data_IF_032954207923
#
_entry.id   IF_032954207923
#
_cell.length_a   1.000
_cell.length_b   1.000
_cell.length_c   1.000
_cell.angle_alpha   90.00
_cell.angle_beta   90.00
_cell.angle_gamma   90.00
#
_symmetry.space_group_name_H-M   'P 1'
#
loop_
_entity.id
_entity.type
_entity.pdbx_description
1 polymer ?
#
# COMPACT_ATOMS: atom_id res chain seq x y z
N UNK A 1 27.10 -15.66 -39.69
CA UNK A 1 27.22 -15.36 -38.09
C UNK A 1 26.31 -14.33 -38.04
N UNK A 2 25.45 -15.72 -36.37
CA UNK A 2 24.60 -15.17 -35.54
C UNK A 2 24.73 -14.22 -35.04
N UNK A 3 23.88 -12.99 -34.81
CA UNK A 3 24.24 -11.77 -33.53
C UNK A 3 23.83 -12.39 -32.12
N UNK A 4 24.83 -12.84 -31.32
CA UNK A 4 24.37 -13.37 -29.92
C UNK A 4 24.15 -11.96 -29.98
N UNK A 5 22.18 -11.87 -29.80
CA UNK A 5 21.32 -10.80 -28.39
C UNK A 5 22.18 -11.03 -27.02
N UNK A 6 22.23 -9.26 -27.02
CA UNK A 6 22.76 -8.73 -25.93
C UNK A 6 22.38 -9.42 -24.48
N UNK A 7 22.71 -10.33 -23.70
CA UNK A 7 22.17 -10.24 -22.24
C UNK A 7 22.10 -8.93 -21.44
N UNK A 8 21.02 -8.38 -21.30
CA UNK A 8 20.73 -7.90 -20.95
C UNK A 8 20.36 -7.91 -19.60
N UNK A 9 21.05 -7.32 -18.32
CA UNK A 9 20.85 -7.69 -17.06
C UNK A 9 19.16 -7.53 -16.63
N UNK A 10 18.35 -7.79 -15.96
CA UNK A 10 17.10 -7.15 -15.70
C UNK A 10 17.41 -5.75 -14.69
N UNK A 11 16.53 -5.07 -15.03
CA UNK A 11 16.09 -3.80 -14.54
C UNK A 11 16.33 -3.81 -13.04
N UNK A 12 17.40 -3.21 -12.49
CA UNK A 12 17.55 -3.18 -11.00
C UNK A 12 16.09 -3.74 -10.14
N UNK A 13 15.15 -3.60 -9.26
CA UNK A 13 14.01 -3.35 -8.79
C UNK A 13 13.64 -2.34 -8.50
N UNK A 14 12.58 -1.67 -8.97
CA UNK A 14 12.45 -0.32 -8.67
C UNK A 14 11.80 -0.42 -7.19
N UNK A 15 13.02 0.27 -5.77
CA UNK A 15 12.59 -0.24 -4.26
C UNK A 15 12.65 1.61 -4.06
N UNK A 16 11.48 2.15 -4.23
CA UNK A 16 11.25 3.38 -4.20
C UNK A 16 9.99 3.89 -2.76
N UNK A 17 11.06 4.84 -1.64
CA UNK A 17 10.31 5.03 -0.95
C UNK A 17 8.97 6.09 -1.89
N UNK A 18 7.51 5.66 -1.17
CA UNK A 18 6.13 6.41 -1.19
C UNK A 18 5.13 6.62 -0.81
N UNK A 19 4.21 7.36 0.00
CA UNK A 19 3.42 7.43 0.48
C UNK A 19 2.16 6.92 -0.30
N UNK A 20 1.23 6.29 0.41
CA UNK A 20 0.20 5.53 0.04
C UNK A 20 -1.10 5.83 1.07
N UNK A 21 -2.00 6.65 0.63
CA UNK A 21 -3.11 7.73 0.31
C UNK A 21 -4.11 6.45 0.70
N UNK A 22 -5.01 5.94 2.26
CA UNK A 22 -5.70 4.84 2.19
C UNK A 22 -6.97 5.66 2.35
N UNK A 23 -7.27 6.82 2.39
CA UNK A 23 -8.87 7.74 1.92
C UNK A 23 -8.62 7.51 0.43
N UNK A 24 -8.18 7.23 -0.64
CA UNK A 24 -7.94 6.83 -1.75
C UNK A 24 -8.27 6.07 -2.25
N UNK A 25 -7.22 5.14 -1.10
CA UNK A 25 -7.09 3.34 -2.21
C UNK A 25 -8.41 2.84 -1.48
N UNK A 26 -8.79 3.15 -0.32
CA UNK A 26 -10.08 2.28 0.31
C UNK A 26 -11.40 3.45 0.44
N UNK A 27 -11.10 4.71 -0.24
CA UNK A 27 -12.53 4.81 0.00
C UNK A 27 -12.80 5.69 0.99
N UNK A 28 -14.34 6.67 1.31
CA UNK A 28 -14.51 7.00 2.21
C UNK A 28 -15.30 5.87 3.39
N UNK A 29 -14.98 5.96 4.70
CA UNK A 29 -15.87 4.94 5.45
C UNK A 29 -17.17 5.11 5.25
N UNK A 30 -18.36 3.74 5.15
CA UNK A 30 -19.21 4.02 4.79
C UNK A 30 -19.84 4.45 6.53
N UNK A 31 -21.01 5.08 6.04
CA UNK A 31 -21.49 5.31 7.27
C UNK A 31 -22.28 4.42 8.04
N UNK A 32 -22.47 3.10 7.37
CA UNK A 32 -22.72 2.11 8.00
C UNK A 32 -22.12 1.39 9.45
N UNK A 33 -21.08 1.97 9.59
CA UNK A 33 -20.93 1.30 11.09
C UNK A 33 -21.68 1.82 12.37
N UNK A 34 -22.61 0.77 12.16
CA UNK A 34 -23.93 0.93 13.04
C UNK A 34 -22.99 1.09 14.52
N UNK A 35 -23.73 2.00 15.44
CA UNK A 35 -22.71 1.86 16.45
C UNK A 35 -22.62 0.54 17.11
N UNK A 36 -21.63 -0.07 17.79
CA UNK A 36 -21.30 -1.08 18.14
C UNK A 36 -21.73 -1.68 19.11
N UNK A 37 -22.82 -2.11 19.72
CA UNK A 37 -23.18 -2.08 21.20
C UNK A 37 -22.39 -2.25 22.32
N UNK A 38 -22.06 -1.71 23.10
CA UNK A 38 -21.13 -1.92 24.66
C UNK A 38 -21.18 -3.50 24.85
N UNK A 39 -20.26 -4.04 25.30
CA UNK A 39 -20.64 -5.17 25.34
C UNK A 39 -20.29 -6.54 24.74
N UNK A 40 -20.44 -6.17 23.03
CA UNK A 40 -20.86 -6.64 21.75
C UNK A 40 -19.28 -7.49 21.64
N UNK A 41 -18.98 -8.39 20.66
CA UNK A 41 -17.96 -9.68 20.40
C UNK A 41 -16.81 -8.75 19.78
N UNK A 42 -17.47 -7.57 18.69
CA UNK A 42 -17.04 -6.39 18.16
C UNK A 42 -15.71 -5.60 19.11
N UNK A 43 -16.85 -5.38 20.13
CA UNK A 43 -15.80 -4.36 21.09
C UNK A 43 -14.66 -4.86 21.94
N UNK A 44 -14.91 -6.30 21.86
CA UNK A 44 -13.13 -7.20 22.21
C UNK A 44 -12.39 -7.17 20.97
N UNK A 45 -12.63 -6.71 19.49
CA UNK A 45 -11.61 -6.64 18.64
C UNK A 45 -10.86 -5.48 18.95
N UNK A 46 -9.88 -5.95 19.76
CA UNK A 46 -8.22 -5.06 19.53
C UNK A 46 -7.54 -5.61 18.07
N UNK A 47 -8.26 -5.48 16.92
CA UNK A 47 -8.07 -5.60 15.87
C UNK A 47 -8.64 -4.56 14.55
N UNK A 48 -8.67 -3.97 15.04
CA UNK A 48 -9.59 -2.57 14.29
C UNK A 48 -7.94 -2.10 13.36
N UNK A 49 -8.61 -2.08 11.90
CA UNK A 49 -7.45 -1.34 11.37
C UNK A 49 -7.61 -0.09 10.96
N UNK A 50 -6.60 1.06 11.17
CA UNK A 50 -6.58 2.43 11.01
C UNK A 50 -6.45 2.46 9.47
N UNK A 51 -7.47 2.72 8.83
CA UNK A 51 -7.12 2.72 7.37
C UNK A 51 -7.65 4.27 6.82
N UNK A 52 -7.39 5.19 7.16
CA UNK A 52 -7.30 6.59 6.49
C UNK A 52 -5.99 7.39 6.44
N UNK A 53 -5.98 8.32 5.83
CA UNK A 53 -4.84 9.26 5.91
C UNK A 53 -3.39 8.33 5.42
N UNK A 54 -2.38 8.80 5.78
CA UNK A 54 -0.98 8.38 4.28
C UNK A 54 -0.24 7.74 5.38
N UNK A 55 0.22 6.28 4.64
CA UNK A 55 1.36 5.48 5.34
C UNK A 55 2.53 5.30 4.71
N UNK A 56 3.55 5.26 5.28
CA UNK A 56 4.82 5.23 4.57
C UNK A 56 4.79 3.46 3.71
N UNK A 57 5.12 3.76 2.56
CA UNK A 57 5.30 2.03 1.81
C UNK A 57 6.85 2.62 0.44
N UNK A 58 6.68 1.43 0.38
CA UNK A 58 7.62 1.13 -0.85
C UNK A 58 6.82 0.64 -2.10
N UNK A 59 7.29 1.21 -3.01
CA UNK A 59 6.51 0.73 -4.21
C UNK A 59 7.87 -0.14 -4.90
N UNK A 60 7.57 -1.29 -5.46
CA UNK A 60 8.34 -2.52 -6.47
C UNK A 60 8.04 -2.43 -7.71
N UNK A 61 7.16 -2.08 -8.06
CA UNK A 61 7.13 -2.31 -9.71
C UNK A 61 5.71 -1.37 -10.21
N UNK A 62 5.56 -1.29 -11.48
CA UNK A 62 4.48 -0.75 -11.80
C UNK A 62 3.46 -2.01 -12.79
N UNK A 63 2.36 -1.81 -13.19
CA UNK A 63 1.86 -2.69 -13.86
C UNK A 63 0.51 -2.53 -14.39
N UNK A 64 0.43 -2.77 -15.50
CA UNK A 64 -0.83 -2.21 -16.18
C UNK A 64 -1.70 -3.22 -16.69
N UNK A 65 -3.42 -2.32 -16.03
CA UNK A 65 -4.26 -3.03 -15.87
C UNK A 65 -4.97 -3.04 -17.48
N UNK A 66 -6.28 -4.07 -17.83
CA UNK A 66 -6.45 -4.47 -19.36
C UNK A 66 -6.93 -2.74 -19.60
N UNK A 67 -7.98 -2.17 -18.50
CA UNK A 67 -8.66 -0.99 -18.96
C UNK A 67 -7.45 0.38 -18.85
N UNK A 68 -6.23 -0.07 -19.03
CA UNK A 68 -4.98 0.99 -19.23
C UNK A 68 -4.75 1.65 -18.08
N UNK A 69 -5.48 1.10 -16.94
CA UNK A 69 -4.71 2.10 -15.26
C UNK A 69 -3.64 1.83 -14.74
N UNK A 70 -2.68 2.16 -14.51
CA UNK A 70 -0.79 2.19 -13.80
C UNK A 70 -1.93 1.79 -12.34
N UNK A 71 -1.21 0.65 -12.20
CA UNK A 71 -0.88 0.16 -10.44
C UNK A 71 0.77 -0.21 -9.73
N UNK A 72 0.72 0.79 -8.65
CA UNK A 72 1.79 0.28 -8.14
C UNK A 72 2.11 -1.02 -7.61
N UNK A 73 2.65 -1.97 -7.69
CA UNK A 73 3.25 -2.97 -6.89
C UNK A 73 3.85 -2.44 -5.66
N UNK A 74 3.39 -2.58 -4.18
CA UNK A 74 3.92 -1.67 -2.77
C UNK A 74 3.66 -2.66 -1.80
N UNK A 75 4.31 -2.43 -1.10
CA UNK A 75 4.41 -3.00 0.52
C UNK A 75 4.21 -1.97 1.13
N UNK A 76 3.77 -2.00 2.32
CA UNK A 76 3.09 -1.10 3.41
C UNK A 76 2.65 -1.75 4.74
N UNK A 77 2.62 -1.09 5.49
CA UNK A 77 1.53 -1.29 6.78
C UNK A 77 0.59 -0.73 6.95
N UNK A 78 -0.36 -1.48 7.75
CA UNK A 78 -1.45 -1.08 8.12
C UNK A 78 -2.14 -1.24 9.60
N UNK A 79 -1.64 0.35 10.57
CA UNK A 79 -1.68 0.23 12.09
C UNK A 79 -2.91 -0.20 12.06
N UNK A 80 -3.14 -1.10 13.58
CA UNK A 80 -4.18 -1.01 14.63
C UNK A 80 -4.42 0.39 15.09
N UNK A 81 -5.85 0.25 15.39
CA UNK A 81 -6.38 1.57 16.17
C UNK A 81 -5.85 2.10 17.11
N UNK A 82 -4.69 1.12 18.27
CA UNK A 82 -4.21 1.07 19.34
C UNK A 82 -2.78 1.42 19.06
N UNK A 83 -1.91 1.11 17.87
CA UNK A 83 -0.80 1.04 17.67
C UNK A 83 -0.08 0.02 17.29
N UNK A 84 -0.33 -1.13 18.46
CA UNK A 84 -0.02 -2.22 18.96
C UNK A 84 0.40 -3.28 17.60
N UNK A 85 -0.65 -3.54 16.70
CA UNK A 85 -0.58 -4.29 15.86
C UNK A 85 -0.67 -4.12 14.80
N UNK A 86 0.34 -4.90 13.34
CA UNK A 86 0.65 -4.08 11.91
C UNK A 86 0.21 -4.95 11.48
N UNK A 87 -0.81 -5.15 10.40
CA UNK A 87 -0.51 -5.75 8.92
C UNK A 87 0.74 -5.50 8.30
N UNK A 88 1.48 -6.23 7.96
CA UNK A 88 1.76 -5.73 6.93
C UNK A 88 1.03 -6.43 5.48
N UNK A 89 1.22 -5.72 4.45
CA UNK A 89 0.87 -5.91 2.99
C UNK A 89 2.09 -6.27 2.01
N UNK A 90 2.38 -6.98 1.32
CA UNK A 90 3.09 -7.38 0.61
C UNK A 90 2.79 -7.45 -0.84
N UNK A 91 3.08 -6.70 -2.06
CA UNK A 91 3.05 -6.84 -3.76
C UNK A 91 1.22 -6.63 -3.82
N UNK A 92 0.79 -5.43 -3.28
CA UNK A 92 -0.92 -4.77 -3.22
C UNK A 92 -0.16 -3.79 -4.51
N UNK A 93 -1.34 -4.74 -5.39
CA UNK A 93 -1.67 -3.54 -6.42
C UNK A 93 -2.64 -2.33 -5.53
N UNK A 94 -2.03 -1.22 -6.08
CA UNK A 94 -2.41 -0.13 -5.45
C UNK A 94 -2.68 1.51 -6.64
N UNK A 95 -3.34 1.57 -6.93
CA UNK A 95 -3.98 2.66 -8.18
C UNK A 95 -2.80 3.79 -7.96
N UNK A 96 -2.52 4.29 -9.54
CA UNK A 96 -1.31 5.29 -9.28
C UNK A 96 -1.75 6.32 -8.62
N UNK A 97 -3.04 6.56 -8.47
CA UNK A 97 -3.88 7.46 -7.97
C UNK A 97 -3.60 8.04 -6.14
N UNK A 98 -3.37 6.93 -5.40
CA UNK A 98 -3.61 6.51 -4.02
C UNK A 98 -1.56 6.60 -3.85
N UNK A 99 -0.71 6.87 -5.06
CA UNK A 99 0.62 7.08 -4.25
C UNK A 99 1.21 8.04 -5.09
N UNK A 100 2.36 8.48 -3.92
CA UNK A 100 3.07 9.66 -3.61
C UNK A 100 4.52 9.53 -3.52
N UNK A 101 5.38 10.28 -4.04
CA UNK A 101 6.57 10.13 -3.70
C UNK A 101 6.86 10.65 -2.59
N UNK A 102 7.76 9.57 -1.52
CA UNK A 102 8.39 10.29 -0.41
C UNK A 102 9.35 10.28 -0.16
N UNK A 103 10.11 11.18 -0.30
CA UNK A 103 11.41 11.44 0.32
C UNK A 103 12.10 11.46 1.89
N UNK A 104 12.93 10.43 1.48
CA UNK A 104 13.44 9.92 2.49
C UNK A 104 15.04 11.06 2.56
N UNK A 105 15.51 11.57 3.98
CA UNK A 105 16.70 12.30 4.27
C UNK A 105 17.99 11.43 4.00
N UNK A 106 18.87 11.69 3.41
CA UNK A 106 19.94 10.96 3.35
C UNK A 106 20.21 10.36 4.53
N UNK A 107 20.46 8.89 4.15
CA UNK A 107 21.35 8.12 5.13
C UNK A 107 22.15 8.75 5.89
N UNK A 108 22.65 9.32 6.97
CA UNK A 108 24.04 9.48 7.03
C UNK A 108 24.86 8.32 7.50
#
# INVERSE_FOLDING_TARGET
MSEMGQFRPPPPPLEKPIWVDFDMLYGPARDEVAAVPAGSIRERMHHSLHLTGRVPGTLRGWVRSIDGRWLGLCDFVIPSIDGAQVVRQEGVAVPAAALAPRTLPPMR
#
